data_IF_363763892898
#
_entry.id   IF_363763892898
#
_cell.length_a   1.000
_cell.length_b   1.000
_cell.length_c   1.000
_cell.angle_alpha   90.00
_cell.angle_beta   90.00
_cell.angle_gamma   90.00
#
_symmetry.space_group_name_H-M   'P 1'
#
loop_
_entity.id
_entity.type
_entity.pdbx_description
1 polymer ?
#
# COMPACT_ATOMS: atom_id res chain seq x y z
N UNK A 1 -4.58 -2.05 1.06
CA UNK A 1 -4.99 -1.30 1.77
C UNK A 1 -6.39 -0.79 1.05
N UNK A 2 -7.40 -0.73 1.29
CA UNK A 2 -8.71 -0.29 0.40
C UNK A 2 -8.61 1.33 0.51
N UNK A 3 -8.49 1.56 -1.10
CA UNK A 3 -8.47 2.89 -1.62
C UNK A 3 -10.24 3.52 -2.32
N UNK A 4 -11.06 3.80 -1.36
CA UNK A 4 -12.45 4.06 -2.14
C UNK A 4 -12.09 4.95 -2.89
N UNK A 5 -11.71 5.53 -3.58
CA UNK A 5 -11.58 6.93 -4.57
C UNK A 5 -10.84 5.91 -5.60
N UNK A 6 -10.23 4.83 -5.40
CA UNK A 6 -9.49 3.95 -6.22
C UNK A 6 -9.78 2.66 -6.60
N UNK A 7 -11.30 2.04 -6.38
CA UNK A 7 -11.72 0.26 -6.49
C UNK A 7 -11.07 -0.15 -7.21
N UNK A 8 -10.77 0.29 -8.83
CA UNK A 8 -9.85 -0.93 -9.63
C UNK A 8 -8.17 -0.32 -9.04
N UNK A 9 -7.63 0.14 -8.72
CA UNK A 9 -6.45 -0.27 -8.15
C UNK A 9 -6.52 -0.85 -6.90
N UNK A 10 -7.61 -0.70 -6.16
CA UNK A 10 -7.51 -1.71 -4.61
C UNK A 10 -7.83 -2.98 -4.85
N UNK A 11 -8.30 -3.20 -5.86
CA UNK A 11 -8.51 -4.59 -6.16
C UNK A 11 -7.57 -5.31 -7.02
N UNK A 12 -6.83 -4.46 -7.84
CA UNK A 12 -5.81 -5.02 -8.55
C UNK A 12 -4.64 -5.25 -7.31
N UNK A 13 -4.52 -4.62 -6.35
CA UNK A 13 -3.04 -4.83 -5.22
C UNK A 13 -4.08 -5.78 -4.46
N UNK A 14 -4.74 -5.89 -3.89
CA UNK A 14 -5.73 -7.26 -3.56
C UNK A 14 -5.42 -8.31 -4.06
N UNK A 15 -6.00 -8.49 -5.51
CA UNK A 15 -5.45 -9.49 -6.43
C UNK A 15 -3.92 -10.24 -5.61
N UNK A 16 -3.34 -8.66 -6.11
CA UNK A 16 -1.48 -9.12 -6.69
C UNK A 16 -0.77 -9.95 -5.35
N UNK A 17 -1.82 -9.12 -4.11
CA UNK A 17 -1.58 -10.04 -2.86
C UNK A 17 -1.84 -11.24 -2.25
N UNK A 18 -3.22 -11.75 -2.85
CA UNK A 18 -3.49 -13.03 -3.08
C UNK A 18 -2.63 -13.90 -4.04
N UNK A 19 -2.20 -13.26 -5.07
CA UNK A 19 -1.42 -14.18 -5.98
C UNK A 19 0.32 -14.48 -5.86
N UNK A 20 0.71 -13.25 -4.77
CA UNK A 20 2.17 -13.66 -4.42
C UNK A 20 2.34 -14.78 -3.30
N UNK A 21 1.18 -14.49 -2.00
CA UNK A 21 0.88 -15.52 -1.13
C UNK A 21 0.34 -17.17 -2.07
N UNK A 22 -0.38 -17.05 -2.75
CA UNK A 22 -0.20 -18.86 -3.57
C UNK A 22 0.59 -18.58 -3.87
N UNK A 23 2.06 -17.84 -5.00
CA UNK A 23 2.81 -18.32 -5.34
C UNK A 23 3.58 -18.80 -4.45
N UNK A 24 4.25 -18.09 -2.97
CA UNK A 24 5.01 -18.88 -2.11
C UNK A 24 4.44 -20.51 -1.65
N UNK A 25 3.38 -20.37 -1.30
CA UNK A 25 3.08 -21.77 -1.02
C UNK A 25 3.24 -22.94 -2.14
N UNK A 26 3.46 -22.60 -3.32
CA UNK A 26 3.55 -23.20 -4.78
C UNK A 26 5.24 -23.66 -4.57
N UNK A 27 6.24 -22.69 -4.31
CA UNK A 27 7.26 -22.36 -4.89
C UNK A 27 8.01 -23.09 -3.10
N UNK A 28 7.43 -23.25 -2.17
CA UNK A 28 7.93 -23.95 -0.93
C UNK A 28 9.27 -24.55 -1.01
N UNK A 29 9.55 -25.35 -2.19
CA UNK A 29 10.18 -26.37 -2.14
C UNK A 29 11.14 -26.46 -3.19
N UNK A 30 11.28 -24.78 -3.63
CA UNK A 30 12.08 -24.23 -4.79
C UNK A 30 13.04 -23.49 -3.93
N UNK A 31 14.51 -23.14 -5.02
CA UNK A 31 15.08 -22.11 -4.36
C UNK A 31 14.43 -20.37 -4.89
N UNK A 32 13.44 -20.31 -5.20
CA UNK A 32 12.51 -19.15 -5.90
C UNK A 32 12.15 -18.53 -4.27
N UNK A 33 12.48 -17.63 -4.13
CA UNK A 33 11.42 -16.34 -3.49
C UNK A 33 10.88 -15.50 -3.90
N UNK A 34 9.74 -15.41 -3.29
CA UNK A 34 8.68 -14.32 -3.36
C UNK A 34 8.57 -12.79 -2.82
N UNK A 35 9.16 -11.94 -2.70
CA UNK A 35 9.32 -10.58 -1.99
C UNK A 35 7.99 -9.83 -2.17
N UNK A 36 7.13 -9.57 -1.47
CA UNK A 36 6.17 -8.12 -1.47
C UNK A 36 6.27 -7.16 -1.32
N UNK A 37 6.87 -5.69 -1.82
CA UNK A 37 6.66 -4.79 -0.99
C UNK A 37 5.13 -4.27 -0.78
N UNK A 38 4.81 -3.79 0.13
CA UNK A 38 3.44 -2.81 0.32
C UNK A 38 3.90 -1.71 0.89
N UNK A 39 4.14 -0.73 0.14
CA UNK A 39 4.71 0.71 -0.17
C UNK A 39 3.06 0.94 0.16
N UNK A 40 3.25 2.22 1.16
CA UNK A 40 2.27 3.80 1.87
C UNK A 40 2.48 4.63 0.93
N UNK A 41 1.88 5.24 0.56
CA UNK A 41 1.98 6.84 -0.37
C UNK A 41 3.37 7.52 -0.18
N UNK A 42 4.14 8.29 -1.42
CA UNK A 42 5.45 8.22 -1.58
C UNK A 42 4.93 9.37 -2.21
N UNK A 43 6.17 11.02 -1.62
CA UNK A 43 6.54 11.76 -2.19
C UNK A 43 7.11 11.55 -3.72
N UNK A 44 6.46 11.54 -4.62
CA UNK A 44 7.00 11.40 -6.11
C UNK A 44 6.01 12.41 -7.25
N UNK A 45 6.85 13.16 -7.95
CA UNK A 45 6.52 13.86 -8.90
C UNK A 45 5.09 13.15 -9.57
N UNK A 46 4.46 11.99 -9.59
CA UNK A 46 3.34 11.50 -9.68
C UNK A 46 2.19 12.05 -9.52
N UNK A 47 2.78 11.55 -7.72
CA UNK A 47 2.07 11.93 -6.63
C UNK A 47 1.27 14.04 -6.62
N UNK A 48 2.55 14.39 -6.72
CA UNK A 48 1.96 15.83 -6.88
C UNK A 48 1.01 16.54 -8.13
N UNK A 49 0.81 15.61 -8.99
CA UNK A 49 -0.31 15.74 -9.82
C UNK A 49 -1.45 15.53 -9.06
N UNK A 50 -1.57 14.30 -8.56
CA UNK A 50 -2.97 14.19 -7.70
C UNK A 50 -2.98 15.19 -6.56
N UNK A 51 -2.48 15.91 -6.54
CA UNK A 51 -1.95 16.93 -4.87
C UNK A 51 -3.03 18.26 -5.97
N UNK A 52 -2.77 18.28 -6.80
CA UNK A 52 -3.17 19.77 -7.85
C UNK A 52 -4.82 19.63 -8.25
N UNK A 53 -5.17 18.13 -7.99
CA UNK A 53 -6.82 18.09 -8.61
C UNK A 53 -7.93 17.97 -7.67
N UNK A 54 -7.06 17.65 -6.16
CA UNK A 54 -7.80 17.80 -5.22
C UNK A 54 -8.21 16.24 -5.25
N UNK A 55 -8.25 15.19 -6.07
CA UNK A 55 -8.64 14.15 -6.38
C UNK A 55 -7.92 13.10 -4.91
N UNK A 56 -6.61 13.68 -4.50
CA UNK A 56 -5.86 12.94 -3.45
C UNK A 56 -4.75 13.78 -2.72
N UNK A 57 -4.97 14.37 -1.53
CA UNK A 57 -4.25 15.27 -0.86
C UNK A 57 -3.73 14.21 0.15
N UNK A 58 -2.77 13.39 0.44
CA UNK A 58 -2.56 12.53 1.47
C UNK A 58 -1.65 13.93 2.38
N UNK A 59 -1.91 13.74 3.73
CA UNK A 59 -1.65 14.16 5.28
C UNK A 59 0.25 13.51 4.78
N UNK A 60 0.90 14.86 4.41
CA UNK A 60 2.73 14.77 4.17
C UNK A 60 3.11 13.93 5.41
N UNK A 61 2.35 13.87 6.26
CA UNK A 61 3.01 12.85 7.94
C UNK A 61 2.36 11.34 7.57
N UNK A 62 1.51 11.14 6.50
CA UNK A 62 1.38 10.04 5.59
C UNK A 62 2.00 9.33 4.93
N UNK A 63 3.20 10.12 4.29
CA UNK A 63 3.69 9.91 3.27
C UNK A 63 4.76 9.65 3.72
N UNK A 64 5.86 8.45 2.61
CA UNK A 64 7.03 7.54 3.15
C UNK A 64 8.26 8.75 2.03
N UNK A 65 9.03 8.87 2.14
CA UNK A 65 10.17 9.54 1.29
C UNK A 65 10.37 8.04 0.29
N UNK A 66 10.56 8.42 -1.20
CA UNK A 66 11.42 7.46 -2.06
C UNK A 66 12.17 6.44 -1.43
N UNK A 67 13.52 6.98 -0.66
CA UNK A 67 14.24 6.64 -1.04
C UNK A 67 14.37 5.50 0.26
N UNK A 68 13.03 6.30 1.43
CA UNK A 68 13.13 4.93 2.35
C UNK A 68 12.48 3.76 1.89
N UNK A 69 11.37 3.72 0.94
CA UNK A 69 10.53 2.96 0.40
C UNK A 69 11.62 1.63 -0.44
N UNK A 70 12.55 2.61 -1.40
CA UNK A 70 13.82 2.02 -1.85
C UNK A 70 14.48 0.98 -0.65
N UNK A 71 15.18 1.71 0.49
CA UNK A 71 15.66 1.12 1.32
C UNK A 71 15.29 0.01 1.99
N UNK A 72 14.33 0.34 2.20
CA UNK A 72 13.20 -1.00 2.85
C UNK A 72 13.30 -2.09 1.79
N UNK A 73 12.73 -2.33 0.40
CA UNK A 73 12.78 -2.95 -0.75
C UNK A 73 13.78 -3.95 -0.61
N UNK A 74 14.79 -3.13 -0.82
CA UNK A 74 16.54 -3.58 -1.12
C UNK A 74 16.72 -4.38 0.37
N UNK A 75 16.82 -4.05 1.72
CA UNK A 75 17.12 -4.79 2.83
C UNK A 75 16.06 -6.40 2.84
N UNK A 76 14.28 -6.29 2.26
CA UNK A 76 13.38 -7.03 2.50
C UNK A 76 14.10 -7.87 1.96
N UNK A 77 14.56 -7.84 0.54
CA UNK A 77 15.31 -8.71 -0.67
C UNK A 77 16.05 -9.70 -0.02
N UNK A 78 17.59 -8.90 0.31
CA UNK A 78 18.60 -8.87 0.66
C UNK A 78 18.51 -10.37 2.34
N UNK A 79 17.38 -9.98 3.02
CA UNK A 79 17.35 -10.59 4.11
C UNK A 79 15.95 -11.76 3.67
N UNK A 80 15.34 -11.90 2.69
CA UNK A 80 13.98 -13.15 2.23
C UNK A 80 13.21 -12.63 3.33
N UNK A 81 12.97 -11.64 3.68
CA UNK A 81 11.20 -11.00 4.07
C UNK A 81 10.46 -11.59 2.78
N UNK A 82 9.44 -12.34 3.38
CA UNK A 82 8.28 -12.71 2.63
C UNK A 82 7.58 -11.13 1.91
N UNK A 83 7.13 -10.37 3.35
CA UNK A 83 6.58 -9.18 2.66
C UNK A 83 7.48 -7.95 3.59
N UNK A 84 7.47 -7.18 2.80
CA UNK A 84 8.24 -5.74 3.44
C UNK A 84 7.00 -4.45 3.27
N UNK A 85 6.89 -4.00 4.40
CA UNK A 85 5.85 -2.84 5.15
C UNK A 85 7.08 -1.12 4.96
N UNK A 86 7.27 -0.76 3.97
CA UNK A 86 8.20 0.40 4.68
C UNK A 86 7.39 1.40 5.50
N UNK A 87 8.15 2.39 6.42
CA UNK A 87 7.00 3.42 7.31
C UNK A 87 6.22 3.02 8.14
N UNK A 88 4.92 3.77 7.81
CA UNK A 88 3.81 3.41 8.74
C UNK A 88 2.76 2.34 8.59
N UNK A 89 3.34 1.55 7.29
CA UNK A 89 2.62 0.29 6.10
C UNK A 89 2.42 -0.26 7.30
N UNK A 90 3.48 -1.12 7.76
CA UNK A 90 2.68 -1.98 9.37
C UNK A 90 1.82 -1.65 9.97
N UNK A 91 2.00 -0.66 10.38
CA UNK A 91 0.59 -0.02 11.41
C UNK A 91 -0.77 -0.29 10.87
N UNK A 92 -0.65 0.54 9.47
CA UNK A 92 -1.85 0.33 8.84
C UNK A 92 -2.20 -1.11 8.40
N UNK A 93 -1.01 -2.18 8.14
CA UNK A 93 -1.20 -3.63 7.80
C UNK A 93 -2.02 -4.23 9.52
N UNK A 94 -1.53 -4.03 10.29
CA UNK A 94 -1.90 -4.70 11.88
C UNK A 94 -3.33 -3.87 11.92
N UNK A 95 -3.80 -2.43 11.95
CA UNK A 95 -5.04 -1.88 11.45
C UNK A 95 -6.00 -2.63 11.04
N UNK A 96 -5.34 -2.80 9.71
CA UNK A 96 -6.71 -3.66 8.57
C UNK A 96 -6.97 -5.17 9.25
N UNK A 97 -6.00 -5.24 9.92
CA UNK A 97 -6.18 -7.15 10.45
C UNK A 97 -7.44 -7.04 12.12
N UNK A 98 -7.10 -5.85 12.45
CA UNK A 98 -7.72 -5.56 14.08
C UNK A 98 -9.46 -4.78 13.86
N UNK A 99 -9.28 -3.47 12.61
CA UNK A 99 -10.26 -2.59 13.30
C UNK A 99 -10.42 -2.06 11.37
N UNK A 100 -10.98 -3.23 10.58
CA UNK A 100 -10.74 -3.20 9.07
C UNK A 100 -11.82 -2.16 8.70
N UNK A 101 -13.37 -2.16 10.00
CA UNK A 101 -14.17 -0.88 9.73
C UNK A 101 -13.51 0.38 10.34
N UNK A 102 -13.19 0.42 10.85
CA UNK A 102 -12.46 1.98 11.64
C UNK A 102 -11.42 2.46 10.45
N UNK A 103 -10.44 1.50 9.64
CA UNK A 103 -10.08 1.92 8.46
C UNK A 103 -10.74 2.02 7.31
N UNK A 104 -11.70 1.72 6.60
CA UNK A 104 -12.36 1.82 5.78
C UNK A 104 -12.68 2.93 5.89
N UNK A 105 -13.57 3.63 7.17
CA UNK A 105 -14.05 4.97 7.07
C UNK A 105 -12.89 6.16 7.22
N UNK A 106 -11.75 5.51 7.50
CA UNK A 106 -11.01 6.92 7.06
C UNK A 106 -10.18 6.79 6.53
N UNK A 107 -10.31 5.98 4.96
CA UNK A 107 -10.06 6.09 3.77
C UNK A 107 -11.12 6.62 3.04
N UNK A 108 -12.22 6.57 3.59
CA UNK A 108 -13.38 7.23 2.72
C UNK A 108 -13.50 8.89 2.93
N UNK A 109 -13.14 9.12 3.76
CA UNK A 109 -12.51 10.03 4.44
C UNK A 109 -11.50 10.83 3.19
N UNK A 110 -11.04 9.79 2.93
CA UNK A 110 -9.86 10.54 1.82
C UNK A 110 -10.56 10.72 0.53
N UNK A 111 -11.16 11.69 -0.23
CA UNK A 111 -11.23 12.40 -1.17
C UNK A 111 -12.55 12.29 -1.58
N UNK A 112 -13.57 11.93 -0.27
CA UNK A 112 -15.24 12.13 -0.18
C UNK A 112 -15.32 13.22 -0.86
N UNK A 113 -14.97 14.32 -1.04
CA UNK A 113 -14.94 15.35 -1.79
C UNK A 113 -15.65 15.16 -3.07
N UNK A 114 -14.03 14.09 -3.72
CA UNK A 114 -14.19 13.96 -5.51
C UNK A 114 -15.27 12.73 -5.59
N UNK A 115 -15.65 11.94 -4.82
CA UNK A 115 -16.59 11.01 -4.41
C UNK A 115 -18.00 11.74 -4.51
N UNK A 116 -18.15 12.48 -3.46
CA UNK A 116 -19.74 13.06 -3.32
C UNK A 116 -19.92 14.63 -3.73
N UNK A 117 -18.68 15.13 -4.65
CA UNK A 117 -19.28 16.27 -5.24
C UNK A 117 -20.11 15.91 -6.03
N UNK A 118 -21.25 16.22 -6.18
CA UNK A 118 -22.56 16.94 -6.49
C UNK A 118 -23.29 17.46 -5.21
#
# INVERSE_FOLDING_TARGET
>A
MILPIAPVYSAITAGLRAYTRALRVQLKNTNVKVVELIAPGSGTPLNDKFRKEAVFDPDPRMLTSPQKIVDAAINGLLNNKNEVYPGKAGLVYLLSRIAPGFLLNQAAKMGASVMYNY
#
